data_IF_790302155591
#
_entry.id   IF_790302155591
#
_cell.length_a   1.000
_cell.length_b   1.000
_cell.length_c   1.000
_cell.angle_alpha   90.00
_cell.angle_beta   90.00
_cell.angle_gamma   90.00
#
_symmetry.space_group_name_H-M   'P 1'
#
loop_
_entity.id
_entity.type
_entity.pdbx_description
1 polymer ?
#
# COMPACT_ATOMS: atom_id res chain seq x y z
N UNK A 1 -62.16 -37.05 -12.23
CA UNK A 1 -60.81 -36.79 -11.38
C UNK A 1 -59.33 -36.47 -12.13
N UNK A 2 -59.56 -35.40 -12.28
CA UNK A 2 -58.42 -34.67 -13.08
C UNK A 2 -57.52 -33.93 -11.92
N UNK A 3 -55.95 -34.77 -11.96
CA UNK A 3 -55.12 -34.29 -10.85
C UNK A 3 -54.46 -33.36 -11.32
N UNK A 4 -54.18 -31.50 -10.78
CA UNK A 4 -53.83 -30.98 -11.01
C UNK A 4 -52.05 -31.10 -10.29
N UNK A 5 -51.17 -31.56 -11.28
CA UNK A 5 -49.36 -31.50 -10.87
C UNK A 5 -49.06 -30.02 -10.42
N UNK A 6 -49.09 -29.19 -9.37
CA UNK A 6 -48.35 -28.08 -8.68
C UNK A 6 -46.63 -28.09 -8.91
N UNK A 7 -45.87 -27.79 -9.67
CA UNK A 7 -44.72 -27.66 -10.32
C UNK A 7 -43.91 -26.54 -9.22
N UNK A 8 -43.40 -26.85 -8.47
CA UNK A 8 -42.78 -25.72 -7.72
C UNK A 8 -41.38 -25.25 -8.15
N UNK A 9 -41.23 -23.98 -8.48
CA UNK A 9 -40.31 -23.66 -9.37
C UNK A 9 -39.13 -23.36 -8.59
N UNK A 10 -38.28 -23.82 -8.30
CA UNK A 10 -37.15 -23.45 -7.04
C UNK A 10 -36.36 -22.18 -7.72
N UNK A 11 -36.68 -20.95 -7.45
CA UNK A 11 -35.59 -19.78 -7.99
C UNK A 11 -34.70 -19.61 -7.13
N UNK A 12 -33.39 -20.09 -7.67
CA UNK A 12 -31.90 -20.22 -6.42
C UNK A 12 -31.67 -18.31 -7.19
N UNK A 13 -31.46 -18.07 -6.34
CA UNK A 13 -31.25 -16.20 -6.24
C UNK A 13 -29.50 -16.38 -6.74
N UNK A 14 -28.93 -16.37 -7.05
CA UNK A 14 -27.27 -16.35 -7.65
C UNK A 14 -27.20 -14.90 -6.99
N UNK A 15 -26.48 -14.47 -6.47
CA UNK A 15 -26.20 -14.01 -5.21
C UNK A 15 -24.44 -13.49 -6.05
N UNK A 16 -24.64 -12.74 -6.86
CA UNK A 16 -23.06 -12.33 -7.34
C UNK A 16 -22.44 -11.46 -6.30
N UNK A 17 -21.45 -11.61 -5.75
CA UNK A 17 -20.93 -10.69 -5.05
C UNK A 17 -20.09 -9.51 -5.85
N UNK A 18 -20.03 -8.21 -5.40
CA UNK A 18 -19.65 -7.06 -6.10
C UNK A 18 -18.34 -7.30 -6.63
N UNK A 19 -17.78 -7.21 -8.00
CA UNK A 19 -16.64 -7.04 -8.61
C UNK A 19 -15.53 -7.30 -8.14
N UNK A 20 -15.17 -5.82 -7.23
CA UNK A 20 -14.61 -5.82 -6.26
C UNK A 20 -13.99 -6.53 -4.85
N UNK A 21 -14.86 -7.15 -4.43
CA UNK A 21 -15.04 -8.21 -3.27
C UNK A 21 -14.39 -9.73 -3.67
N UNK A 22 -14.75 -9.89 -4.99
CA UNK A 22 -13.99 -11.21 -5.67
C UNK A 22 -12.78 -10.64 -6.07
N UNK A 23 -12.00 -9.67 -6.22
CA UNK A 23 -10.84 -9.07 -6.76
C UNK A 23 -10.23 -9.39 -5.60
N UNK A 24 -10.10 -8.81 -4.31
CA UNK A 24 -9.71 -8.78 -3.31
C UNK A 24 -9.60 -10.79 -2.63
N UNK A 25 -10.65 -11.30 -2.63
CA UNK A 25 -10.27 -12.71 -2.57
C UNK A 25 -9.22 -13.41 -3.40
N UNK A 26 -9.85 -13.23 -4.44
CA UNK A 26 -8.80 -13.89 -5.59
C UNK A 26 -7.09 -13.23 -5.41
N UNK A 27 -6.67 -12.20 -4.86
CA UNK A 27 -5.60 -11.93 -4.52
C UNK A 27 -5.07 -12.53 -3.04
N UNK A 28 -6.25 -12.18 -2.01
CA UNK A 28 -5.87 -13.12 -0.72
C UNK A 28 -5.52 -14.31 -0.82
N UNK A 29 -5.55 -15.37 -1.62
CA UNK A 29 -5.79 -16.74 -2.44
C UNK A 29 -4.33 -17.03 -3.51
N UNK A 30 -4.32 -15.85 -4.03
CA UNK A 30 -2.66 -15.87 -4.41
C UNK A 30 -1.70 -15.52 -3.88
N UNK A 31 -2.00 -14.94 -2.62
CA UNK A 31 -0.68 -13.92 -1.67
C UNK A 31 -0.53 -15.69 -0.55
N UNK A 32 -1.86 -15.97 -0.22
CA UNK A 32 -1.41 -17.51 0.36
C UNK A 32 -0.75 -18.66 -0.13
N UNK A 33 -0.97 -18.77 -1.57
CA UNK A 33 -0.47 -20.01 -2.14
C UNK A 33 1.11 -19.31 -2.98
N UNK A 34 1.41 -18.17 -2.71
CA UNK A 34 2.16 -17.65 -3.70
C UNK A 34 3.72 -18.62 -3.18
N UNK A 35 4.54 -19.35 -3.87
CA UNK A 35 6.17 -20.26 -3.65
C UNK A 35 6.78 -18.95 -3.51
N UNK A 36 7.61 -19.17 -2.45
CA UNK A 36 8.52 -18.70 -1.79
C UNK A 36 8.56 -17.03 -1.25
N UNK A 37 6.81 -17.17 -1.45
CA UNK A 37 7.09 -15.53 0.14
C UNK A 37 7.44 -16.52 1.25
N UNK A 38 7.66 -15.08 2.13
CA UNK A 38 8.42 -15.45 3.52
C UNK A 38 6.94 -15.51 4.06
N UNK A 39 7.44 -16.75 5.31
CA UNK A 39 6.24 -17.30 6.04
C UNK A 39 5.69 -15.84 6.58
N UNK A 40 6.52 -15.44 7.50
CA UNK A 40 6.43 -13.92 8.46
C UNK A 40 5.39 -12.83 7.37
N UNK A 41 5.56 -12.98 6.28
CA UNK A 41 4.96 -11.64 4.99
C UNK A 41 2.80 -12.57 5.26
N UNK A 42 2.94 -13.53 4.90
CA UNK A 42 1.92 -14.70 4.86
C UNK A 42 1.23 -14.30 6.17
N UNK A 43 1.62 -14.53 7.34
CA UNK A 43 1.58 -14.18 8.81
C UNK A 43 0.92 -12.75 9.03
N UNK A 44 2.03 -11.65 8.70
CA UNK A 44 1.40 -10.49 8.22
C UNK A 44 0.15 -9.89 7.91
N UNK A 45 -0.29 -10.61 6.64
CA UNK A 45 -1.91 -10.42 5.87
C UNK A 45 -2.73 -10.52 6.48
N UNK A 46 -3.26 -11.08 7.83
CA UNK A 46 -4.23 -11.22 8.74
C UNK A 46 -4.39 -10.18 9.09
N UNK A 47 -2.99 -9.04 9.71
CA UNK A 47 -3.37 -7.73 10.22
C UNK A 47 -3.32 -6.95 8.83
N UNK A 48 -2.28 -6.38 8.44
CA UNK A 48 -2.20 -5.70 7.00
C UNK A 48 -3.58 -6.20 6.57
N UNK A 49 -3.78 -6.65 5.55
CA UNK A 49 -4.99 -6.83 5.07
C UNK A 49 -4.83 -6.47 3.63
N UNK A 50 -3.49 -6.87 3.25
CA UNK A 50 -3.22 -6.52 1.82
C UNK A 50 -4.23 -6.37 0.66
N UNK A 51 -4.85 -7.27 0.55
CA UNK A 51 -6.11 -7.67 -0.58
C UNK A 51 -7.14 -6.35 -0.54
N UNK A 52 -7.75 -5.95 0.62
CA UNK A 52 -8.72 -5.25 0.46
C UNK A 52 -7.75 -3.59 0.65
N UNK A 53 -7.00 -3.41 1.23
CA UNK A 53 -5.89 -2.03 0.90
C UNK A 53 -6.21 -2.05 -0.01
N UNK A 54 -5.75 -3.08 -1.39
CA UNK A 54 -5.57 -2.73 -2.34
C UNK A 54 -6.78 -2.42 -3.50
N UNK A 55 -7.74 -2.52 -3.22
CA UNK A 55 -8.94 -3.23 -3.88
C UNK A 55 -9.46 -1.54 -3.74
N UNK A 56 -9.74 -1.60 -2.04
CA UNK A 56 -9.74 0.22 -1.25
C UNK A 56 -8.99 0.87 -2.35
N UNK A 57 -8.31 1.32 -2.89
CA UNK A 57 -6.92 1.90 -3.54
C UNK A 57 -7.74 2.09 -5.35
N UNK A 58 -8.21 0.69 -5.71
CA UNK A 58 -8.77 0.28 -6.99
C UNK A 58 -7.44 -0.13 -7.82
N UNK A 59 -6.20 -0.57 -7.34
CA UNK A 59 -4.99 -1.73 -7.79
C UNK A 59 -5.65 -2.64 -8.48
N UNK A 60 -5.08 -3.10 -9.76
CA UNK A 60 -5.33 -4.25 -10.30
C UNK A 60 -4.88 -4.37 -11.11
N UNK A 61 -5.09 -5.96 -12.33
CA UNK A 61 -4.63 -6.14 -13.15
C UNK A 61 -4.32 -5.62 -13.96
N UNK A 62 -2.83 -5.38 -14.83
CA UNK A 62 -2.20 -5.12 -15.89
C UNK A 62 -1.99 -3.02 -15.62
N UNK A 63 -1.77 -2.64 -14.51
CA UNK A 63 -1.69 -1.54 -13.78
C UNK A 63 0.00 -1.59 -14.19
N UNK A 64 0.39 -0.21 -14.01
CA UNK A 64 1.61 0.13 -13.82
C UNK A 64 2.19 0.75 -12.65
N UNK A 65 2.87 0.11 -11.47
CA UNK A 65 2.64 0.78 -9.99
C UNK A 65 4.05 1.09 -9.25
N UNK A 66 4.11 1.95 -8.10
CA UNK A 66 5.08 1.97 -7.37
C UNK A 66 4.97 1.61 -6.00
N UNK A 67 5.59 0.81 -5.65
CA UNK A 67 5.98 0.40 -4.29
C UNK A 67 7.19 1.64 -3.91
N UNK A 68 6.78 2.65 -2.58
CA UNK A 68 7.39 3.84 -2.18
C UNK A 68 8.49 3.30 -1.25
N UNK A 69 9.28 3.89 -0.79
CA UNK A 69 9.92 3.54 0.20
C UNK A 69 10.00 2.03 0.65
N UNK A 70 10.00 1.13 -0.62
CA UNK A 70 9.63 -0.74 0.00
C UNK A 70 10.50 -1.27 0.99
N UNK A 71 11.55 -1.06 1.14
CA UNK A 71 12.47 -1.56 2.26
C UNK A 71 12.34 -3.08 1.35
N UNK A 72 11.92 -4.26 2.21
CA UNK A 72 12.44 -5.55 2.04
C UNK A 72 11.21 -6.29 1.30
N UNK A 73 10.22 -5.38 1.08
CA UNK A 73 9.13 -5.29 -0.50
C UNK A 73 8.02 -6.28 -0.28
N UNK A 74 7.50 -5.92 1.14
CA UNK A 74 6.35 -6.73 1.10
C UNK A 74 5.21 -6.48 0.68
N UNK A 75 4.82 -4.69 0.12
CA UNK A 75 3.97 -4.29 -0.42
C UNK A 75 4.45 -4.32 -2.17
N UNK A 76 5.85 -4.68 -2.61
CA UNK A 76 5.86 -5.04 -3.83
C UNK A 76 5.81 -6.27 -4.72
N UNK A 77 5.58 -7.14 -3.43
CA UNK A 77 5.17 -8.70 -3.61
C UNK A 77 3.40 -8.86 -3.78
N UNK A 78 2.65 -7.49 -2.75
CA UNK A 78 1.44 -8.14 -2.72
C UNK A 78 1.15 -6.97 -4.36
N UNK A 79 1.61 -6.16 -4.17
CA UNK A 79 1.15 -5.65 -5.58
C UNK A 79 1.68 -6.17 -7.16
N UNK A 80 2.94 -6.95 -6.89
CA UNK A 80 3.39 -7.70 -8.18
C UNK A 80 2.04 -9.03 -8.38
N UNK A 81 1.50 -9.21 -7.23
CA UNK A 81 0.17 -10.59 -7.36
C UNK A 81 -0.80 -10.02 -7.82
N UNK A 82 -1.58 -8.09 -7.25
CA UNK A 82 -2.37 -7.62 -7.34
C UNK A 82 -2.03 -7.36 -9.40
N UNK A 83 -1.14 -6.86 -10.08
CA UNK A 83 -1.36 -6.26 -10.86
C UNK A 83 -0.87 -7.33 -11.95
N UNK A 84 -0.35 -8.44 -11.84
CA UNK A 84 -0.15 -9.99 -12.59
C UNK A 84 0.80 -9.95 -13.40
N UNK A 85 1.07 -10.74 -14.76
CA UNK A 85 2.19 -10.88 -15.56
C UNK A 85 1.87 -9.65 -16.53
N UNK A 86 0.55 -8.87 -16.54
CA UNK A 86 0.61 -7.82 -18.07
C UNK A 86 0.90 -6.49 -17.26
N UNK A 87 0.78 -6.35 -16.24
CA UNK A 87 1.09 -5.00 -15.10
C UNK A 87 2.47 -5.15 -14.22
N UNK A 88 2.98 -3.88 -14.25
CA UNK A 88 4.52 -3.82 -14.04
C UNK A 88 4.63 -2.84 -12.49
N UNK A 89 5.28 -3.51 -11.25
CA UNK A 89 5.82 -2.75 -9.81
C UNK A 89 7.47 -2.02 -10.28
N UNK A 90 7.24 -0.93 -10.16
CA UNK A 90 8.44 -0.29 -9.59
C UNK A 90 9.07 -0.43 -8.00
N UNK A 91 9.95 -1.49 -7.71
CA UNK A 91 9.98 -1.34 -6.23
C UNK A 91 11.29 -0.33 -5.60
N UNK A 92 10.74 0.75 -5.33
CA UNK A 92 11.53 2.02 -4.63
C UNK A 92 12.16 1.81 -3.45
N UNK A 93 13.93 1.75 -3.52
CA UNK A 93 14.50 2.73 -2.20
C UNK A 93 15.38 3.13 -2.61
N UNK A 94 15.29 4.44 -1.80
CA UNK A 94 16.45 5.56 -1.81
C UNK A 94 18.12 5.06 -2.01
N UNK A 95 19.07 5.25 -2.48
CA UNK A 95 20.61 4.65 -2.51
C UNK A 95 20.95 4.84 -0.99
N UNK A 96 20.65 5.79 -0.04
CA UNK A 96 21.18 5.78 1.00
C UNK A 96 20.75 4.97 2.05
N UNK A 97 19.09 4.31 1.72
CA UNK A 97 18.78 3.64 2.50
C UNK A 97 18.94 2.02 2.53
N UNK A 98 20.18 1.71 1.18
CA UNK A 98 20.74 0.38 0.53
C UNK A 98 22.46 0.58 1.18
N UNK A 99 22.29 1.82 2.15
CA UNK A 99 23.86 1.44 2.49
C UNK A 99 23.95 1.08 4.23
N UNK A 100 24.96 0.96 4.48
CA UNK A 100 25.31 0.87 5.83
C UNK A 100 24.93 -0.47 6.63
N UNK A 101 24.83 -1.21 7.58
CA UNK A 101 24.71 -2.60 8.12
C UNK A 101 23.14 -2.71 7.84
N UNK A 102 22.13 -1.74 8.66
CA UNK A 102 20.34 -1.78 7.44
C UNK A 102 20.06 -1.67 6.58
N UNK A 103 21.19 -1.23 5.56
CA UNK A 103 20.87 -1.46 4.20
C UNK A 103 21.42 -2.37 3.20
N UNK A 104 22.31 -2.93 3.96
CA UNK A 104 23.17 -4.64 3.52
C UNK A 104 21.99 -5.41 4.04
N UNK A 105 21.37 -5.39 4.91
CA UNK A 105 19.93 -5.93 5.45
C UNK A 105 18.87 -6.42 4.37
N UNK A 106 18.55 -5.01 4.36
CA UNK A 106 17.66 -4.84 3.12
C UNK A 106 18.31 -4.94 1.73
N UNK A 107 18.90 -4.66 1.74
CA UNK A 107 19.54 -5.51 0.07
C UNK A 107 19.59 -7.09 0.06
N UNK A 108 20.36 -7.87 1.10
CA UNK A 108 19.97 -9.17 1.22
C UNK A 108 18.31 -9.29 1.27
N UNK A 109 17.40 -8.92 1.92
CA UNK A 109 15.96 -9.08 1.85
C UNK A 109 15.35 -9.16 0.69
N UNK A 110 15.82 -8.08 -0.41
CA UNK A 110 15.32 -7.99 -1.65
C UNK A 110 15.80 -9.10 -2.79
N UNK A 111 17.30 -9.12 -2.52
CA UNK A 111 17.64 -9.81 -3.34
C UNK A 111 17.36 -11.23 -3.16
N UNK A 112 16.55 -11.45 -2.04
CA UNK A 112 15.78 -12.99 -1.39
C UNK A 112 14.53 -12.96 -2.49
N UNK A 113 14.13 -12.02 -2.00
CA UNK A 113 12.61 -11.56 -2.39
C UNK A 113 12.11 -11.98 -4.01
N UNK A 114 13.50 -11.26 -4.78
CA UNK A 114 13.43 -11.39 -6.42
C UNK A 114 14.52 -12.62 -6.54
N UNK A 115 14.71 -13.51 -6.20
CA UNK A 115 15.73 -14.78 -6.24
C UNK A 115 14.38 -15.41 -7.15
N UNK A 116 15.54 -16.35 -8.36
CA UNK A 116 14.85 -17.09 -9.49
C UNK A 116 14.10 -16.16 -10.32
N UNK A 117 13.83 -15.41 -9.99
CA UNK A 117 12.72 -14.57 -10.99
C UNK A 117 11.16 -14.33 -10.77
N UNK A 118 11.04 -15.14 -9.65
CA UNK A 118 9.83 -15.62 -9.32
C UNK A 118 8.73 -14.25 -9.07
N UNK A 119 9.33 -12.57 -9.46
CA UNK A 119 8.38 -11.45 -9.27
C UNK A 119 9.24 -11.02 -10.97
N UNK A 120 8.75 -11.61 -11.77
CA UNK A 120 9.29 -10.81 -13.01
C UNK A 120 8.52 -9.86 -13.61
N UNK A 121 7.72 -9.22 -13.12
CA UNK A 121 6.91 -7.93 -13.14
C UNK A 121 7.29 -7.13 -12.13
N UNK A 122 8.55 -7.09 -11.50
CA UNK A 122 9.19 -6.25 -10.26
C UNK A 122 10.40 -5.79 -10.85
N UNK A 123 10.52 -4.09 -11.26
CA UNK A 123 11.65 -3.53 -11.63
C UNK A 123 12.31 -3.18 -10.01
N UNK A 124 13.63 -3.37 -9.97
CA UNK A 124 14.31 -2.23 -8.49
C UNK A 124 14.68 -1.07 -9.71
N UNK A 125 14.28 0.13 -8.38
CA UNK A 125 14.45 1.44 -8.78
C UNK A 125 14.96 2.31 -7.56
N UNK A 126 16.27 2.30 -7.56
CA UNK A 126 17.09 2.71 -6.48
C UNK A 126 17.29 4.47 -7.03
N UNK A 127 16.35 4.71 -6.23
CA UNK A 127 15.85 6.39 -6.78
C UNK A 127 15.70 6.78 -5.66
N UNK A 128 15.74 8.40 -5.45
CA UNK A 128 14.95 9.08 -4.04
C UNK A 128 13.28 9.38 -4.35
N UNK A 129 12.51 9.31 -3.65
CA UNK A 129 11.08 8.75 -3.53
C UNK A 129 10.65 11.05 -4.36
N UNK A 130 11.67 12.04 -4.06
CA UNK A 130 11.24 13.43 -4.74
C UNK A 130 12.21 13.22 -6.11
N UNK A 131 12.72 12.46 -6.85
CA UNK A 131 12.85 12.18 -7.94
C UNK A 131 13.42 11.17 -8.53
N UNK A 132 11.83 10.10 -8.97
CA UNK A 132 11.93 9.20 -9.43
C UNK A 132 12.83 8.73 -10.72
N UNK A 133 12.71 9.86 -11.58
CA UNK A 133 13.45 9.60 -13.14
C UNK A 133 12.21 9.06 -13.97
N UNK A 134 11.18 8.57 -13.49
CA UNK A 134 9.90 8.24 -14.31
C UNK A 134 9.14 8.90 -15.37
N UNK A 135 9.23 8.62 -16.33
CA UNK A 135 7.91 9.89 -17.54
C UNK A 135 6.66 10.66 -16.41
N UNK A 136 6.59 11.65 -17.00
CA UNK A 136 5.53 12.51 -16.24
C UNK A 136 4.37 11.26 -16.90
N UNK A 137 3.62 11.42 -15.84
CA UNK A 137 1.77 10.48 -16.39
C UNK A 137 2.39 8.97 -16.61
N UNK A 138 3.20 8.08 -15.93
CA UNK A 138 3.89 7.09 -16.32
C UNK A 138 3.11 5.93 -15.29
N UNK A 139 2.46 6.22 -14.49
CA UNK A 139 2.31 5.27 -13.16
C UNK A 139 0.62 5.66 -13.45
N UNK A 140 -0.36 4.39 -12.93
CA UNK A 140 -1.41 4.49 -12.56
C UNK A 140 -1.69 4.40 -11.34
N UNK A 141 -0.77 4.22 -10.72
CA UNK A 141 -0.74 4.24 -9.39
C UNK A 141 0.86 4.28 -8.19
N UNK A 142 1.04 4.92 -7.35
CA UNK A 142 1.83 4.64 -6.00
C UNK A 142 1.14 4.12 -5.00
N UNK A 143 2.33 3.57 -4.09
CA UNK A 143 1.75 3.30 -2.38
C UNK A 143 3.01 3.25 -1.85
N UNK A 144 2.95 3.98 -0.41
CA UNK A 144 3.42 4.24 0.66
C UNK A 144 2.75 3.64 1.79
N UNK A 145 3.63 3.00 2.75
CA UNK A 145 3.44 2.17 3.30
C UNK A 145 3.80 2.28 4.58
N UNK A 146 3.69 2.61 5.30
CA UNK A 146 4.30 2.55 7.12
C UNK A 146 5.12 3.53 6.73
N UNK A 147 6.04 4.35 6.19
CA UNK A 147 6.86 5.56 6.03
C UNK A 147 6.72 7.39 5.54
N UNK A 148 5.12 7.02 5.49
CA UNK A 148 4.48 8.95 5.45
C UNK A 148 5.50 9.24 6.19
N UNK A 149 5.21 9.28 7.74
CA UNK A 149 5.54 9.91 8.53
C UNK A 149 7.03 10.46 8.54
N UNK A 150 7.95 9.54 7.88
CA UNK A 150 9.09 10.05 7.43
C UNK A 150 9.61 11.28 6.79
N UNK A 151 8.42 11.83 5.80
CA UNK A 151 8.50 13.25 5.34
C UNK A 151 8.65 14.27 5.70
N UNK A 152 7.68 14.05 7.39
CA UNK A 152 7.47 15.10 8.70
C UNK A 152 8.30 15.01 9.29
N UNK A 153 10.06 14.06 9.45
CA UNK A 153 10.65 14.07 10.77
C UNK A 153 12.33 14.77 9.95
N UNK A 154 12.08 14.89 8.90
CA UNK A 154 13.02 15.44 7.84
C UNK A 154 13.17 17.21 8.67
N UNK A 155 14.33 17.49 8.97
CA UNK A 155 14.37 18.93 8.99
C UNK A 155 14.02 20.16 7.87
N UNK A 156 13.73 19.28 7.00
CA UNK A 156 13.04 20.78 5.91
C UNK A 156 11.58 20.70 5.42
N UNK A 157 10.89 21.71 6.04
CA UNK A 157 9.58 21.58 6.24
C UNK A 157 8.80 21.49 4.56
N UNK A 158 10.18 21.26 3.49
CA UNK A 158 9.35 21.23 1.60
C UNK A 158 9.18 19.55 1.56
N UNK A 159 9.86 18.92 2.71
CA UNK A 159 10.08 17.48 2.13
C UNK A 159 8.76 16.94 1.48
N UNK A 160 7.71 17.00 2.25
CA UNK A 160 6.61 16.69 1.68
C UNK A 160 5.73 16.92 0.52
N UNK A 161 6.07 18.65 0.28
CA UNK A 161 5.90 19.47 -0.36
C UNK A 161 6.21 19.03 -2.17
N UNK A 162 7.24 18.77 -2.00
CA UNK A 162 8.61 18.38 -3.01
C UNK A 162 8.39 16.68 -3.37
N UNK A 163 7.44 15.28 -2.47
CA UNK A 163 7.37 14.20 -2.46
C UNK A 163 5.95 14.11 -3.65
N UNK A 164 5.10 15.21 -2.60
CA UNK A 164 3.87 15.19 -3.33
C UNK A 164 3.88 15.89 -4.73
N UNK A 165 4.96 16.63 -4.93
CA UNK A 165 4.79 17.16 -6.83
C UNK A 165 5.38 16.25 -7.47
N UNK A 166 6.53 15.28 -7.02
CA UNK A 166 6.90 14.31 -7.59
C UNK A 166 5.72 13.21 -7.99
N UNK A 167 5.10 13.12 -7.07
CA UNK A 167 3.83 11.91 -6.81
C UNK A 167 3.06 12.29 -8.16
N UNK A 168 2.59 13.83 -8.34
CA UNK A 168 1.60 14.30 -9.12
C UNK A 168 2.20 14.36 -10.30
N UNK A 169 3.56 14.37 -10.54
CA UNK A 169 4.23 14.72 -11.72
C UNK A 169 4.36 12.75 -12.32
N UNK A 170 4.48 12.08 -11.65
CA UNK A 170 4.68 10.45 -12.25
C UNK A 170 3.56 9.71 -12.66
N UNK A 171 2.14 10.13 -11.80
CA UNK A 171 1.07 9.52 -11.62
C UNK A 171 0.20 10.07 -13.02
N UNK A 172 -0.60 9.40 -13.51
CA UNK A 172 -1.41 9.78 -14.77
C UNK A 172 -2.46 10.39 -13.98
N UNK A 173 -3.02 11.41 -15.21
CA UNK A 173 -4.65 12.02 -14.53
C UNK A 173 -5.80 10.63 -14.24
N UNK A 174 -6.80 10.88 -13.00
CA UNK A 174 -6.97 9.30 -12.46
C UNK A 174 -6.02 9.05 -11.55
N UNK A 175 -4.57 9.07 -11.59
CA UNK A 175 -3.93 7.96 -11.46
C UNK A 175 -4.01 8.35 -9.59
N UNK A 176 -3.61 7.11 -8.68
CA UNK A 176 -3.66 6.89 -7.39
C UNK A 176 -2.79 7.15 -6.25
N UNK A 177 -2.36 7.68 -5.34
CA UNK A 177 -1.60 7.89 -4.63
C UNK A 177 -2.30 7.35 -3.15
N UNK A 178 -1.47 5.83 -3.10
CA UNK A 178 -2.04 5.56 -1.68
C UNK A 178 -1.20 5.55 -0.67
N UNK A 179 -1.94 5.94 0.76
CA UNK A 179 -1.22 6.12 2.28
C UNK A 179 -1.69 5.42 2.37
N UNK A 180 -0.77 4.44 3.89
CA UNK A 180 -1.13 3.87 4.65
C UNK A 180 0.15 4.32 6.02
N UNK A 181 -0.59 4.64 7.03
CA UNK A 181 0.36 4.86 7.95
C UNK A 181 0.04 4.83 9.78
N UNK A 182 0.81 4.78 10.10
CA UNK A 182 0.69 4.43 11.98
C UNK A 182 -0.63 6.15 12.32
N UNK A 183 -1.43 6.07 12.98
CA UNK A 183 -2.38 7.00 13.15
C UNK A 183 -1.34 7.51 14.44
N UNK A 184 -0.97 9.27 14.46
CA UNK A 184 -0.46 10.14 15.32
C UNK A 184 -1.62 10.55 16.15
N UNK A 185 -1.10 11.29 17.40
CA UNK A 185 -2.44 12.15 18.24
C UNK A 185 -2.15 13.74 17.18
N UNK A 186 -3.31 14.56 17.72
CA UNK A 186 -3.00 15.58 16.82
C UNK A 186 -2.74 16.88 18.12
N UNK A 187 -1.46 17.26 17.51
CA UNK A 187 -0.65 18.12 18.32
C UNK A 187 0.18 17.87 18.97
N UNK A 188 0.81 16.74 18.99
CA UNK A 188 1.80 16.16 19.66
C UNK A 188 2.72 16.18 18.53
N UNK A 189 3.60 15.80 19.27
CA UNK A 189 5.26 15.56 18.59
C UNK A 189 5.52 13.72 18.31
N UNK A 190 4.83 14.00 17.11
CA UNK A 190 4.43 12.10 16.50
C UNK A 190 5.84 11.74 15.75
N UNK A 191 6.68 13.14 15.67
CA UNK A 191 8.20 12.20 14.98
C UNK A 191 8.90 11.20 15.85
N UNK A 192 9.42 11.49 17.10
CA UNK A 192 9.86 10.34 17.98
C UNK A 192 9.23 8.80 17.68
N UNK A 193 7.70 9.17 17.73
CA UNK A 193 6.80 8.22 17.74
C UNK A 193 6.76 7.48 16.40
N UNK A 194 7.11 7.41 15.17
CA UNK A 194 7.32 7.29 14.20
C UNK A 194 5.69 7.47 13.14
N UNK A 195 5.07 8.04 13.99
CA UNK A 195 3.77 8.35 13.35
C UNK A 195 3.07 9.64 12.64
N UNK A 196 2.01 9.36 11.68
CA UNK A 196 1.56 10.93 10.88
C UNK A 196 0.18 10.95 11.39
N UNK A 197 -0.12 11.88 11.73
CA UNK A 197 -1.50 12.98 11.64
C UNK A 197 -2.40 13.38 10.52
N UNK A 198 -3.43 11.71 10.26
CA UNK A 198 -3.82 12.17 9.61
C UNK A 198 -4.59 13.46 8.79
N UNK A 199 -4.65 14.44 9.62
CA UNK A 199 -5.18 15.53 8.49
C UNK A 199 -4.27 16.25 8.60
N UNK A 200 -2.98 16.15 8.99
CA UNK A 200 -1.97 16.96 8.20
C UNK A 200 -1.67 16.10 7.18
N UNK A 201 -1.60 15.11 7.19
CA UNK A 201 -1.81 14.29 5.44
C UNK A 201 -2.58 14.85 4.61
N UNK A 202 -4.25 14.53 4.95
CA UNK A 202 -5.03 15.40 3.86
C UNK A 202 -4.48 16.54 3.38
N UNK A 203 -4.48 17.79 4.81
CA UNK A 203 -4.21 19.22 3.95
C UNK A 203 -3.07 19.43 3.50
N UNK A 204 -1.62 18.91 3.66
CA UNK A 204 -0.81 18.52 2.46
C UNK A 204 -1.34 18.16 1.11
N UNK A 205 -1.86 16.87 1.16
CA UNK A 205 -2.46 16.50 -0.25
C UNK A 205 -3.23 17.30 -1.05
N UNK A 206 -3.73 18.19 -0.22
CA UNK A 206 -5.17 19.40 -0.99
C UNK A 206 -4.24 20.19 -1.06
N UNK A 207 -3.29 21.14 -0.54
CA UNK A 207 -2.79 22.04 -0.82
C UNK A 207 -1.36 21.70 -2.03
N UNK A 208 -1.03 20.12 -2.16
CA UNK A 208 -0.20 19.89 -3.72
C UNK A 208 -1.21 19.49 -4.85
N UNK A 209 -2.60 20.01 -4.53
CA UNK A 209 -3.97 19.72 -5.59
C UNK A 209 -3.80 18.06 -5.97
N UNK A 210 -3.73 17.04 -4.94
CA UNK A 210 -4.82 15.73 -5.03
C UNK A 210 -6.45 15.82 -4.51
N UNK A 211 -6.76 15.25 -4.63
CA UNK A 211 -8.30 15.07 -4.50
C UNK A 211 -8.03 13.77 -3.95
N UNK A 212 -8.84 14.18 -2.21
CA UNK A 212 -9.19 13.15 -1.21
C UNK A 212 -10.07 12.09 -1.60
N UNK A 213 -9.79 11.24 -2.12
CA UNK A 213 -10.65 10.01 -2.74
C UNK A 213 -11.62 8.83 -1.59
N UNK A 214 -10.92 9.06 -0.83
CA UNK A 214 -11.58 8.22 0.35
C UNK A 214 -10.30 8.21 1.84
N UNK A 215 -11.05 7.85 2.95
CA UNK A 215 -10.25 7.16 3.78
C UNK A 215 -10.58 5.83 4.41
N UNK A 216 -9.89 5.05 5.10
CA UNK A 216 -10.71 3.15 5.58
C UNK A 216 -9.98 3.20 7.09
N UNK A 217 -10.98 2.82 7.42
CA UNK A 217 -11.23 2.30 8.88
C UNK A 217 -10.42 0.55 9.24
N UNK A 218 -10.05 0.45 7.78
CA UNK A 218 -9.88 -1.03 7.54
C UNK A 218 -8.59 -1.45 8.76
N UNK A 219 -7.63 -0.56 8.89
CA UNK A 219 -6.43 -1.08 9.54
C UNK A 219 -6.53 -0.56 10.85
N UNK A 220 -7.72 0.08 11.65
CA UNK A 220 -8.17 1.05 12.84
C UNK A 220 -7.67 -0.13 13.93
N UNK A 221 -6.79 0.08 14.69
CA UNK A 221 -6.75 -0.28 16.40
C UNK A 221 -7.21 0.01 17.76
N UNK A 222 -8.72 1.06 18.02
CA UNK A 222 -8.81 1.45 19.47
C UNK A 222 -7.80 1.22 20.40
N UNK A 223 -7.21 0.08 20.50
CA UNK A 223 -6.29 -0.29 21.66
C UNK A 223 -5.19 0.16 21.90
N UNK A 224 -4.64 0.68 20.52
CA UNK A 224 -3.64 1.67 20.68
C UNK A 224 -3.76 3.30 20.75
N UNK A 225 -3.53 3.56 22.03
CA UNK A 225 -3.66 5.17 22.13
C UNK A 225 -2.94 5.73 21.95
N UNK A 226 -1.60 5.30 20.55
CA UNK A 226 -0.68 5.95 19.99
C UNK A 226 0.59 7.01 21.00
N UNK A 227 0.22 6.49 22.26
CA UNK A 227 1.14 7.24 23.15
C UNK A 227 3.02 6.30 23.21
N UNK A 228 2.88 5.38 22.49
CA UNK A 228 4.02 4.61 22.32
C UNK A 228 4.73 4.69 20.92
N UNK A 229 5.99 4.78 20.84
CA UNK A 229 6.57 4.58 19.70
C UNK A 229 6.31 3.06 19.07
N UNK A 230 6.00 3.19 17.63
CA UNK A 230 5.54 2.34 16.93
C UNK A 230 6.60 0.70 16.71
N UNK A 231 7.87 1.08 17.51
CA UNK A 231 8.74 0.13 18.25
C UNK A 231 8.50 -0.93 19.37
N UNK A 232 7.75 -0.17 20.05
CA UNK A 232 7.51 -0.61 21.31
C UNK A 232 7.24 -2.08 21.33
N UNK A 233 7.99 -3.16 22.13
CA UNK A 233 7.31 -4.39 22.16
C UNK A 233 6.17 -4.99 22.33
N UNK A 234 4.86 -3.85 22.77
CA UNK A 234 3.47 -4.10 23.38
C UNK A 234 2.70 -3.78 22.34
N UNK A 235 3.01 -3.00 21.24
CA UNK A 235 2.05 -2.77 20.47
C UNK A 235 2.53 -2.77 18.50
N UNK A 236 4.09 -3.56 18.94
CA UNK A 236 4.68 -3.92 17.37
C UNK A 236 4.24 -4.38 16.12
N UNK A 237 3.70 -4.04 15.30
CA UNK A 237 2.67 -4.82 14.20
C UNK A 237 1.30 -4.45 14.51
N UNK A 238 1.04 -4.14 15.83
CA UNK A 238 -0.84 -3.47 15.53
C UNK A 238 -0.97 -2.49 16.43
N UNK A 239 -0.06 -1.40 15.69
CA UNK A 239 -0.41 -0.08 15.92
C UNK A 239 -1.54 0.31 15.19
N UNK A 240 -2.64 1.27 15.76
CA UNK A 240 -3.39 1.93 15.09
C UNK A 240 -3.12 2.44 14.16
N UNK A 241 -3.81 2.49 12.32
CA UNK A 241 -3.47 3.04 11.46
C UNK A 241 -4.53 3.13 10.70
N UNK A 242 -4.26 4.65 9.89
CA UNK A 242 -5.61 4.78 8.92
C UNK A 242 -4.65 4.66 7.32
N UNK A 243 -5.22 4.79 6.70
CA UNK A 243 -5.69 4.38 4.73
C UNK A 243 -6.38 6.02 4.24
N UNK A 244 -5.34 6.58 3.41
CA UNK A 244 -6.32 7.45 2.82
C UNK A 244 -5.57 7.31 1.03
N UNK A 245 -6.42 7.44 0.48
CA UNK A 245 -6.68 7.28 -1.07
C UNK A 245 -7.07 8.78 -1.67
N UNK A 246 -5.76 8.73 -2.04
CA UNK A 246 -5.52 10.39 -3.26
C UNK A 246 -5.32 9.71 -4.67
N UNK A 247 -6.22 10.87 -5.43
CA UNK A 247 -6.63 11.17 -6.60
C UNK A 247 -5.63 12.08 -7.17
N UNK A 248 -5.23 12.17 -8.22
CA UNK A 248 -4.24 13.37 -9.30
C UNK A 248 -5.52 13.51 -10.26
N UNK A 249 -6.34 15.11 -9.91
CA UNK A 249 -7.22 15.54 -11.33
C UNK A 249 -6.75 14.91 -12.68
#
# INVERSE_FOLDING_TARGET
MTRIALALALVASLFTLPVQAQNAAALTAALASAEGRPAADKEADARRKPAETLDFFGIGPGMTVVDLIASGGYYTEVLANAVGPNGKVYMQNAPSALTGERGTRTEQAINDRLAGGRLANVERLNRDPHDLGLPDGSLDAAVIALEYHELYRNADPQTEARFLAEMKRVLKSGGVLGVIDHAGNAGNDNGPMHRAELDKVLAGAAAAGFIVDGTSDLLRNPADDRSLTVFDASIRGVTDQFIVKLRKP
#
